data_IF_269911787078
#
_entry.id   IF_269911787078
#
_cell.length_a   1.000
_cell.length_b   1.000
_cell.length_c   1.000
_cell.angle_alpha   90.00
_cell.angle_beta   90.00
_cell.angle_gamma   90.00
#
_symmetry.space_group_name_H-M   'P 1'
#
loop_
_entity.id
_entity.type
_entity.pdbx_description
1 polymer ?
#
# COMPACT_ATOMS: atom_id res chain seq x y z
N UNK A 1 1.82 -14.62 -36.33
CA UNK A 1 0.97 -14.67 -34.62
C UNK A 1 -0.03 -15.05 -35.25
N UNK A 2 -0.86 -16.09 -34.64
CA UNK A 2 -1.86 -16.69 -34.68
C UNK A 2 -2.91 -15.95 -33.13
N UNK A 3 -4.06 -16.13 -33.35
CA UNK A 3 -4.95 -15.33 -32.76
C UNK A 3 -4.80 -16.21 -31.06
N UNK A 4 -4.66 -17.35 -31.14
CA UNK A 4 -4.48 -18.08 -29.91
C UNK A 4 -2.89 -17.92 -29.30
N UNK A 5 -2.19 -17.41 -29.94
CA UNK A 5 -0.62 -16.91 -29.16
C UNK A 5 -1.02 -15.67 -28.05
N UNK A 6 -1.95 -14.47 -29.16
CA UNK A 6 -1.81 -13.00 -28.41
C UNK A 6 -2.99 -13.56 -27.50
N UNK A 7 -3.77 -14.22 -27.61
CA UNK A 7 -4.66 -14.45 -26.02
C UNK A 7 -3.82 -14.98 -24.78
N UNK A 8 -3.09 -15.73 -25.59
CA UNK A 8 -2.64 -16.79 -24.27
C UNK A 8 -1.41 -15.90 -23.59
N UNK A 9 -0.84 -14.88 -24.53
CA UNK A 9 0.07 -13.52 -23.93
C UNK A 9 -0.55 -12.74 -23.08
N UNK A 10 -1.88 -12.06 -23.65
CA UNK A 10 -2.88 -11.01 -22.92
C UNK A 10 -3.12 -12.20 -21.71
N UNK A 11 -3.51 -13.23 -21.62
CA UNK A 11 -3.53 -13.85 -20.01
C UNK A 11 -2.42 -13.71 -19.65
N UNK A 12 -1.27 -14.18 -19.74
CA UNK A 12 -0.15 -14.40 -19.03
C UNK A 12 -0.06 -12.75 -18.60
N UNK A 13 0.22 -11.80 -19.12
CA UNK A 13 0.20 -10.33 -18.90
C UNK A 13 -0.89 -9.64 -17.92
N UNK A 14 -2.23 -10.30 -17.89
CA UNK A 14 -2.83 -10.21 -16.81
C UNK A 14 -3.14 -11.07 -15.32
N UNK A 15 -2.21 -12.13 -15.55
CA UNK A 15 -2.06 -12.84 -14.04
C UNK A 15 -0.98 -12.04 -13.75
N UNK A 16 0.17 -11.63 -14.29
CA UNK A 16 1.29 -11.02 -13.88
C UNK A 16 1.25 -9.69 -13.73
N UNK A 17 0.02 -9.09 -14.12
CA UNK A 17 -0.62 -7.61 -13.06
C UNK A 17 -1.29 -7.92 -11.63
N UNK A 18 -2.24 -8.85 -12.11
CA UNK A 18 -2.86 -9.49 -10.77
C UNK A 18 -1.85 -9.66 -9.35
N UNK A 19 -0.87 -10.25 -10.38
CA UNK A 19 -0.12 -11.03 -8.76
C UNK A 19 0.52 -9.69 -8.70
N UNK A 20 1.12 -8.95 -9.50
CA UNK A 20 1.76 -7.42 -8.96
C UNK A 20 1.13 -6.14 -8.24
N UNK A 21 0.16 -6.02 -8.24
CA UNK A 21 -0.97 -5.26 -7.87
C UNK A 21 -1.33 -5.78 -6.85
N UNK A 22 -1.71 -7.48 -6.05
CA UNK A 22 -1.76 -7.78 -5.14
C UNK A 22 -0.71 -8.26 -4.30
N UNK A 23 0.60 -8.20 -4.64
CA UNK A 23 2.00 -7.75 -3.64
C UNK A 23 1.58 -6.64 -3.31
N UNK A 24 1.61 -5.40 -3.84
CA UNK A 24 1.92 -4.10 -3.90
C UNK A 24 0.49 -3.68 -2.96
N UNK A 25 -0.33 -3.97 -3.15
CA UNK A 25 -1.99 -4.13 -1.91
C UNK A 25 -1.34 -4.40 -0.52
N UNK A 26 -0.60 -5.74 -0.57
CA UNK A 26 -0.57 -6.54 0.57
C UNK A 26 0.39 -6.36 1.61
N UNK A 27 1.62 -5.42 0.86
CA UNK A 27 3.00 -4.92 1.12
C UNK A 27 2.40 -3.36 1.94
N UNK A 28 1.59 -2.47 1.02
CA UNK A 28 1.00 -1.57 1.80
C UNK A 28 -0.04 -1.88 3.13
N UNK A 29 -0.73 -3.13 3.11
CA UNK A 29 -1.86 -2.78 4.11
C UNK A 29 -0.83 -3.56 5.62
N UNK A 30 0.15 -3.86 5.32
CA UNK A 30 1.34 -4.68 5.66
C UNK A 30 1.50 -3.02 6.67
N UNK A 31 2.48 -1.64 5.89
CA UNK A 31 2.82 -1.13 6.47
C UNK A 31 1.84 -0.18 6.81
N UNK A 32 0.60 0.29 6.50
CA UNK A 32 -0.74 1.02 7.19
C UNK A 32 -0.93 0.86 8.49
N UNK A 33 -0.83 -0.66 8.82
CA UNK A 33 -1.31 -1.36 9.83
C UNK A 33 -0.42 -1.00 11.10
N UNK A 34 1.14 -1.47 10.43
CA UNK A 34 2.17 -1.21 11.68
C UNK A 34 2.65 0.23 11.88
N UNK A 35 2.37 1.28 11.13
CA UNK A 35 2.22 2.50 11.50
C UNK A 35 1.14 2.84 12.12
N UNK A 36 -0.32 2.68 11.99
CA UNK A 36 -1.74 2.71 12.77
C UNK A 36 -1.43 2.00 14.11
N UNK A 37 -0.71 1.14 14.19
CA UNK A 37 -0.41 0.65 15.98
C UNK A 37 0.55 1.42 16.47
N UNK A 38 2.04 1.79 15.57
CA UNK A 38 2.82 2.72 16.61
C UNK A 38 1.97 4.36 16.54
N UNK A 39 1.77 4.83 16.03
CA UNK A 39 0.34 6.13 16.24
C UNK A 39 -0.21 5.88 17.34
N UNK A 40 -0.86 4.72 17.45
CA UNK A 40 -2.06 4.41 18.58
C UNK A 40 -0.42 3.99 20.02
N UNK A 41 0.23 3.89 19.99
CA UNK A 41 1.31 3.69 21.05
C UNK A 41 1.80 5.21 20.95
N UNK A 42 1.63 5.91 20.42
CA UNK A 42 2.28 7.43 20.75
C UNK A 42 3.79 7.60 20.24
N UNK A 43 4.31 6.77 19.50
CA UNK A 43 5.06 7.49 18.75
C UNK A 43 5.35 8.35 17.63
N UNK A 44 6.35 9.09 17.52
CA UNK A 44 6.60 10.07 16.80
C UNK A 44 6.45 9.69 15.15
N UNK A 45 6.46 10.45 14.09
CA UNK A 45 6.89 9.77 12.71
C UNK A 45 8.17 9.41 12.49
N UNK A 46 8.84 10.46 12.94
CA UNK A 46 10.33 10.04 12.81
C UNK A 46 10.64 8.26 13.96
N UNK A 47 10.48 8.23 14.84
CA UNK A 47 10.38 7.07 15.61
C UNK A 47 9.78 5.63 14.85
N UNK A 48 8.55 6.42 14.07
CA UNK A 48 7.90 5.07 13.42
C UNK A 48 8.67 4.59 11.77
N UNK A 49 9.61 5.48 11.58
CA UNK A 49 10.46 5.88 9.78
C UNK A 49 11.52 4.44 10.40
N UNK A 50 12.59 4.73 11.36
CA UNK A 50 13.07 4.41 12.13
C UNK A 50 13.08 3.06 12.48
N UNK A 51 11.47 3.10 13.12
CA UNK A 51 11.29 1.20 13.42
C UNK A 51 11.23 0.72 12.64
N UNK A 52 10.74 0.98 11.25
CA UNK A 52 10.03 0.56 9.89
C UNK A 52 11.17 0.17 9.17
N UNK A 53 12.32 1.16 9.16
CA UNK A 53 13.11 1.32 8.11
C UNK A 53 12.55 1.27 7.20
N UNK A 54 11.49 2.29 7.24
CA UNK A 54 10.84 2.88 6.03
C UNK A 54 11.74 4.68 5.67
N UNK A 55 11.26 5.38 4.38
CA UNK A 55 11.24 6.44 4.29
C UNK A 55 10.46 7.89 5.23
N UNK A 56 10.92 8.70 5.89
CA UNK A 56 10.02 9.90 6.72
C UNK A 56 8.96 10.22 5.64
N UNK A 57 8.44 9.93 4.58
CA UNK A 57 7.62 10.70 3.25
C UNK A 57 6.98 9.79 3.54
N UNK A 58 7.03 8.66 3.51
CA UNK A 58 5.72 7.26 3.08
C UNK A 58 5.20 7.48 4.68
N UNK A 59 5.83 7.12 5.95
CA UNK A 59 5.26 6.89 6.97
C UNK A 59 4.44 8.61 7.05
N UNK A 60 4.70 9.73 6.90
CA UNK A 60 3.89 10.99 6.82
C UNK A 60 2.93 11.12 6.22
N UNK A 61 2.73 10.40 4.82
CA UNK A 61 1.88 10.11 4.51
C UNK A 61 0.68 9.35 4.59
N UNK A 62 0.97 8.12 5.42
CA UNK A 62 0.03 6.98 6.26
C UNK A 62 -0.71 8.07 7.05
N UNK A 63 0.45 8.72 7.92
CA UNK A 63 -0.01 9.53 8.89
C UNK A 63 -1.12 10.29 9.15
N UNK A 64 -0.69 11.05 7.82
CA UNK A 64 -1.70 11.87 7.26
C UNK A 64 -3.13 11.47 7.19
N UNK A 65 -3.23 10.33 6.16
CA UNK A 65 -4.35 9.41 5.70
C UNK A 65 -5.21 9.04 6.79
N UNK A 66 -4.17 7.92 7.74
CA UNK A 66 -4.74 7.74 9.26
C UNK A 66 -5.65 8.84 9.93
N UNK A 67 -5.02 9.82 10.13
CA UNK A 67 -5.56 11.12 10.65
C UNK A 67 -6.65 11.68 9.91
N UNK A 68 -6.81 11.75 8.79
CA UNK A 68 -8.15 12.36 8.21
C UNK A 68 -9.10 11.17 8.07
N UNK A 69 -8.90 10.14 7.59
CA UNK A 69 -9.75 9.19 7.98
C UNK A 69 -9.46 8.11 9.31
N UNK A 70 -10.26 8.83 10.51
CA UNK A 70 -10.24 8.16 11.69
C UNK A 70 -11.03 7.29 11.52
N UNK A 71 -11.96 7.13 10.91
CA UNK A 71 -13.36 5.63 11.32
C UNK A 71 -12.54 4.85 10.45
N UNK A 72 -11.74 5.10 8.87
CA UNK A 72 -11.66 4.02 8.10
C UNK A 72 -10.47 2.80 8.60
N UNK A 73 -11.07 1.68 7.92
CA UNK A 73 -9.94 0.56 8.32
C UNK A 73 -8.77 0.71 7.51
N UNK A 74 -7.97 -0.24 8.22
CA UNK A 74 -6.60 -0.38 7.21
C UNK A 74 -7.07 -0.13 5.81
N UNK A 75 -8.20 -1.06 5.41
CA UNK A 75 -8.35 -1.30 3.68
C UNK A 75 -8.15 -0.25 3.09
N UNK A 76 -9.44 0.33 3.62
CA UNK A 76 -9.69 1.88 2.93
C UNK A 76 -8.59 2.62 2.91
N UNK A 77 -7.98 2.60 3.48
CA UNK A 77 -6.95 3.36 3.74
C UNK A 77 -5.77 3.19 3.00
N UNK A 78 -5.54 1.61 2.49
CA UNK A 78 -5.09 1.16 1.07
C UNK A 78 -5.17 1.97 0.00
N UNK A 79 -6.53 1.53 -0.17
CA UNK A 79 -7.28 2.19 -1.06
C UNK A 79 -7.07 3.58 -1.62
N UNK A 80 -7.19 4.67 -0.67
CA UNK A 80 -7.08 5.65 -0.60
C UNK A 80 -5.86 6.03 -1.22
N UNK A 81 -4.40 5.46 -0.62
CA UNK A 81 -3.66 5.55 -0.77
C UNK A 81 -3.48 5.48 -2.26
N UNK A 82 -3.50 4.17 -2.49
CA UNK A 82 -3.01 3.96 -4.22
C UNK A 82 -3.90 4.21 -5.17
N UNK A 83 -5.01 5.44 -4.98
CA UNK A 83 -6.37 5.92 -5.75
C UNK A 83 -5.10 7.15 -5.89
N UNK A 84 -4.91 7.90 -4.45
CA UNK A 84 -4.01 8.94 -4.64
C UNK A 84 -2.83 9.25 -5.23
N UNK A 85 -2.15 8.44 -6.05
CA UNK A 85 -1.13 7.44 -6.67
C UNK A 85 0.47 7.19 -5.98
N UNK A 86 0.16 6.81 -5.08
CA UNK A 86 1.33 6.50 -4.08
C UNK A 86 2.18 5.11 -4.90
N UNK A 87 3.45 6.10 -5.43
CA UNK A 87 4.38 5.24 -6.15
C UNK A 87 5.72 5.26 -5.68
#
# INVERSE_FOLDING_TARGET
>A
MTLLMRDQENQEIGEERGRREGIREGMLYTLVSQVRKKLLRGYSKEQIADLLEEDIQTVENICRMISAHPEEDNREICRLLMEDGFQ
#
